data_IF_159099832713
#
_entry.id   IF_159099832713
#
_cell.length_a   1.000
_cell.length_b   1.000
_cell.length_c   1.000
_cell.angle_alpha   90.00
_cell.angle_beta   90.00
_cell.angle_gamma   90.00
#
_symmetry.space_group_name_H-M   'P 1'
#
loop_
_entity.id
_entity.type
_entity.pdbx_description
1 polymer ?
#
# COMPACT_ATOMS: atom_id res chain seq x y z
N UNK A 1 32.64 -23.65 48.24
CA UNK A 1 32.51 -22.19 46.46
C UNK A 1 31.05 -21.60 47.20
N UNK A 2 30.24 -20.12 47.45
CA UNK A 2 28.77 -20.21 47.37
C UNK A 2 28.68 -19.52 45.72
N UNK A 3 27.56 -20.06 45.25
CA UNK A 3 27.36 -19.43 43.79
C UNK A 3 26.16 -18.31 44.20
N UNK A 4 26.85 -17.22 44.06
CA UNK A 4 25.45 -16.06 43.98
C UNK A 4 24.27 -16.06 43.03
N UNK A 5 23.16 -15.84 43.04
CA UNK A 5 22.24 -15.74 42.44
C UNK A 5 21.70 -14.49 42.17
N UNK A 6 21.12 -13.88 40.62
CA UNK A 6 21.49 -12.99 39.92
C UNK A 6 19.88 -12.42 40.51
N UNK A 7 19.37 -11.60 41.19
CA UNK A 7 18.69 -10.81 41.04
C UNK A 7 17.67 -10.29 39.45
N UNK A 8 16.62 -10.69 39.31
CA UNK A 8 16.03 -10.07 37.83
C UNK A 8 15.46 -8.57 38.32
N UNK A 9 16.11 -8.22 37.33
CA UNK A 9 15.63 -6.80 37.12
C UNK A 9 13.80 -6.31 36.47
N UNK A 10 12.89 -6.51 37.06
CA UNK A 10 11.61 -6.58 36.55
C UNK A 10 11.35 -4.52 36.09
N UNK A 11 11.62 -4.33 35.43
CA UNK A 11 12.00 -2.88 34.68
C UNK A 11 10.47 -3.04 33.68
N UNK A 12 9.04 -2.83 34.37
CA UNK A 12 8.38 -2.69 33.44
C UNK A 12 8.23 -1.42 32.47
N UNK A 13 8.25 -1.65 31.24
CA UNK A 13 8.07 -0.48 30.36
C UNK A 13 7.02 0.29 30.29
N UNK A 14 6.85 1.59 30.92
CA UNK A 14 5.59 2.34 30.86
C UNK A 14 4.97 2.64 29.26
N UNK A 15 4.05 2.60 29.40
CA UNK A 15 3.19 3.09 27.84
C UNK A 15 3.54 4.70 27.20
N UNK A 16 3.97 4.75 26.35
CA UNK A 16 4.53 6.40 25.94
C UNK A 16 2.60 6.96 26.18
N UNK A 17 2.91 8.02 26.70
CA UNK A 17 2.02 8.89 27.28
C UNK A 17 2.06 10.06 26.27
N UNK A 18 2.20 10.03 24.28
CA UNK A 18 1.55 10.48 23.88
C UNK A 18 1.15 10.13 23.11
N UNK A 19 -0.06 11.03 22.67
CA UNK A 19 -1.06 10.91 21.94
C UNK A 19 -0.98 11.36 20.79
N UNK A 20 -1.19 10.52 19.44
CA UNK A 20 -0.74 10.90 18.07
C UNK A 20 -1.38 12.06 17.54
N UNK A 21 -0.99 13.11 17.64
CA UNK A 21 -1.76 14.56 16.93
C UNK A 21 -1.48 13.74 15.41
N UNK A 22 -2.90 13.14 14.62
CA UNK A 22 -3.24 12.70 13.63
C UNK A 22 -3.21 13.75 12.21
N UNK A 23 -3.69 15.21 12.49
CA UNK A 23 -3.53 15.99 11.75
C UNK A 23 -2.46 16.67 11.04
N UNK A 24 -1.32 16.74 11.85
CA UNK A 24 -0.71 17.57 11.17
C UNK A 24 0.76 16.61 10.27
N UNK A 25 0.12 14.94 10.49
CA UNK A 25 1.33 14.19 9.82
C UNK A 25 0.21 13.70 8.08
N UNK A 26 -0.82 13.83 8.16
CA UNK A 26 -1.34 13.67 7.17
C UNK A 26 -1.38 15.14 6.34
N UNK A 27 -1.12 16.33 6.33
CA UNK A 27 -0.93 17.97 5.97
C UNK A 27 0.69 17.47 5.75
N UNK A 28 1.64 17.10 6.35
CA UNK A 28 2.89 16.96 6.28
C UNK A 28 2.99 15.92 4.91
N UNK A 29 2.29 14.79 4.99
CA UNK A 29 2.63 13.62 3.97
C UNK A 29 1.57 14.47 2.76
N UNK A 30 0.86 15.01 2.20
CA UNK A 30 0.37 16.07 1.46
C UNK A 30 1.55 16.65 0.46
N UNK A 31 1.95 17.77 1.92
CA UNK A 31 3.05 18.38 0.73
C UNK A 31 4.18 17.57 0.78
N UNK A 32 5.06 16.80 0.81
CA UNK A 32 5.78 15.47 0.65
C UNK A 32 5.63 14.84 -0.94
N UNK A 33 3.93 14.38 -1.01
CA UNK A 33 3.58 13.70 -2.02
C UNK A 33 2.60 14.24 -2.65
N UNK A 34 2.39 15.34 -3.31
CA UNK A 34 1.53 16.35 -4.10
C UNK A 34 1.12 15.27 -4.99
N UNK A 35 1.50 13.88 -5.95
CA UNK A 35 1.12 13.34 -6.51
C UNK A 35 -0.37 12.77 -6.12
N UNK A 36 -0.72 12.27 -4.41
CA UNK A 36 -1.76 12.03 -4.01
C UNK A 36 -2.77 12.29 -4.32
N UNK A 37 -3.00 13.74 -4.74
CA UNK A 37 -3.94 14.18 -5.03
C UNK A 37 -4.58 13.65 -6.90
N UNK A 38 -3.70 12.88 -7.27
CA UNK A 38 -4.19 12.23 -8.84
C UNK A 38 -5.19 10.88 -8.63
N UNK A 39 -5.22 10.61 -7.42
CA UNK A 39 -5.94 9.30 -6.99
C UNK A 39 -7.35 10.09 -6.61
N UNK A 40 -7.81 11.19 -6.92
CA UNK A 40 -9.04 11.45 -6.23
C UNK A 40 -9.78 12.79 -7.45
N UNK A 41 -8.95 12.30 -9.00
CA UNK A 41 -9.72 13.12 -10.04
C UNK A 41 -10.91 12.12 -10.79
N UNK A 42 -11.25 12.65 -11.70
CA UNK A 42 -11.71 11.99 -12.53
C UNK A 42 -11.11 11.05 -13.31
N UNK A 43 -10.25 11.88 -13.96
CA UNK A 43 -9.21 10.87 -15.11
C UNK A 43 -8.69 10.31 -14.13
N UNK A 44 -8.37 9.51 -13.48
CA UNK A 44 -7.70 8.68 -12.36
C UNK A 44 -9.34 7.44 -11.87
N UNK A 45 -10.50 8.15 -12.05
CA UNK A 45 -11.67 6.91 -12.10
C UNK A 45 -11.74 6.13 -13.27
N UNK A 46 -11.62 6.95 -14.65
CA UNK A 46 -11.98 6.71 -16.10
C UNK A 46 -10.66 5.53 -16.10
N UNK A 47 -9.53 5.73 -15.85
CA UNK A 47 -8.40 5.02 -16.09
C UNK A 47 -8.36 3.73 -14.99
N UNK A 48 -8.79 3.65 -13.95
CA UNK A 48 -9.05 2.78 -13.39
C UNK A 48 -10.33 1.70 -13.35
N UNK A 49 -11.15 2.81 -14.20
CA UNK A 49 -12.35 1.80 -14.99
C UNK A 49 -12.19 0.71 -16.17
N UNK A 50 -11.01 1.68 -16.86
CA UNK A 50 -10.44 1.47 -18.52
C UNK A 50 -9.52 -0.12 -18.08
N UNK A 51 -8.87 0.04 -17.40
CA UNK A 51 -7.97 -1.55 -16.43
C UNK A 51 -8.54 -2.35 -15.90
N UNK A 52 -9.77 -2.13 -15.19
CA UNK A 52 -10.45 -3.58 -14.90
C UNK A 52 -11.65 -4.34 -16.17
N UNK A 53 -11.96 -3.22 -16.92
CA UNK A 53 -12.38 -3.61 -18.12
C UNK A 53 -11.45 -4.21 -19.09
N UNK A 54 -10.11 -3.85 -19.37
CA UNK A 54 -9.22 -4.67 -20.50
C UNK A 54 -8.95 -6.02 -19.78
N UNK A 55 -9.18 -5.79 -18.26
CA UNK A 55 -8.17 -6.91 -17.75
C UNK A 55 -9.50 -8.02 -17.29
N UNK A 56 -10.85 -7.98 -17.65
CA UNK A 56 -11.93 -8.84 -17.65
C UNK A 56 -12.38 -8.91 -15.93
N UNK A 57 -12.39 -7.41 -15.31
CA UNK A 57 -12.36 -7.73 -13.46
C UNK A 57 -11.52 -9.15 -13.09
N UNK A 58 -10.28 -9.55 -14.17
CA UNK A 58 -9.97 -10.85 -13.42
C UNK A 58 -8.36 -10.31 -12.68
N UNK A 59 -8.10 -10.38 -11.95
CA UNK A 59 -6.86 -10.59 -10.71
C UNK A 59 -5.78 -10.83 -11.42
N UNK A 60 -4.81 -10.40 -12.00
CA UNK A 60 -3.71 -10.04 -12.91
C UNK A 60 -2.80 -11.25 -12.61
N UNK A 61 -2.94 -11.32 -11.07
CA UNK A 61 -1.74 -12.42 -10.17
C UNK A 61 -2.14 -13.98 -9.78
N UNK A 62 -3.69 -13.95 -9.63
CA UNK A 62 -4.21 -15.42 -10.00
C UNK A 62 -5.33 -16.02 -10.61
N UNK A 63 -4.96 -15.26 -11.30
CA UNK A 63 -6.92 -14.99 -12.56
C UNK A 63 -8.06 -15.56 -12.28
N UNK A 64 -7.90 -15.29 -10.66
CA UNK A 64 -9.62 -14.97 -10.24
C UNK A 64 -10.29 -13.90 -10.48
N UNK A 65 -11.91 -14.12 -10.52
CA UNK A 65 -13.04 -12.93 -10.82
C UNK A 65 -12.95 -12.13 -9.77
N UNK A 66 -12.91 -10.64 -10.38
CA UNK A 66 -12.75 -9.79 -8.82
C UNK A 66 -14.50 -9.43 -9.20
N UNK A 67 -15.46 -9.97 -8.16
CA UNK A 67 -16.63 -9.77 -8.69
C UNK A 67 -17.38 -9.03 -7.52
N UNK A 68 -16.68 -8.72 -6.35
CA UNK A 68 -17.80 -7.95 -5.06
C UNK A 68 -16.99 -6.16 -4.83
N UNK A 69 -18.10 -6.23 -4.01
CA UNK A 69 -18.23 -4.78 -4.07
C UNK A 69 -16.55 -4.51 -2.75
N UNK A 70 -16.17 -3.21 -3.10
CA UNK A 70 -15.09 -2.74 -2.19
C UNK A 70 -15.65 -2.47 -1.18
N UNK A 71 -14.98 -2.72 0.25
CA UNK A 71 -13.59 -3.05 0.43
C UNK A 71 -13.85 -4.77 0.61
N UNK A 72 -14.75 -5.52 0.32
CA UNK A 72 -14.11 -6.82 0.16
C UNK A 72 -12.88 -7.86 -0.27
N UNK A 73 -12.36 -8.77 0.56
CA UNK A 73 -11.67 -9.18 -0.22
C UNK A 73 -11.17 -9.68 -1.89
N UNK A 74 -12.08 -9.80 -2.34
CA UNK A 74 -12.25 -10.12 -3.31
C UNK A 74 -13.03 -8.73 -4.55
N UNK A 75 -12.92 -7.44 -3.66
CA UNK A 75 -12.96 -6.38 -5.09
C UNK A 75 -11.67 -6.08 -5.69
N UNK A 76 -11.99 -5.20 -6.85
CA UNK A 76 -11.32 -5.00 -7.39
C UNK A 76 -10.16 -3.81 -7.19
N UNK A 77 -8.86 -3.62 -7.59
CA UNK A 77 -7.92 -2.48 -7.11
C UNK A 77 -7.29 -2.55 -8.15
N UNK A 78 -7.13 -1.21 -8.48
CA UNK A 78 -5.75 -0.95 -9.78
C UNK A 78 -4.78 -0.56 -8.98
N UNK A 79 -3.49 -1.48 -9.10
CA UNK A 79 -2.53 -1.43 -8.87
C UNK A 79 -1.31 -1.17 -10.17
N UNK A 80 -0.27 -0.24 -9.53
CA UNK A 80 0.75 -0.26 -10.17
C UNK A 80 2.12 -0.91 -10.25
N UNK A 81 2.30 -1.42 -11.18
CA UNK A 81 3.18 -2.39 -11.51
C UNK A 81 4.78 -2.22 -10.67
N UNK A 82 5.03 -0.80 -11.15
CA UNK A 82 6.31 -0.19 -11.10
C UNK A 82 5.67 1.73 -10.26
N UNK A 83 6.14 1.08 -9.08
CA UNK A 83 5.70 2.23 -8.46
C UNK A 83 5.62 3.47 -9.12
N UNK A 84 5.47 4.76 -9.25
CA UNK A 84 5.35 5.70 -10.30
C UNK A 84 5.97 6.88 -9.22
N UNK A 85 5.65 7.06 -7.71
CA UNK A 85 6.46 7.96 -7.18
C UNK A 85 6.67 9.16 -7.19
N UNK A 86 5.23 9.80 -8.10
CA UNK A 86 5.11 10.96 -8.95
C UNK A 86 5.73 11.32 -10.26
N UNK A 87 6.14 10.04 -10.63
CA UNK A 87 6.43 9.97 -11.93
C UNK A 87 4.68 10.30 -13.15
N UNK A 88 4.37 11.25 -13.35
CA UNK A 88 3.06 11.02 -14.60
C UNK A 88 2.90 10.26 -14.86
N UNK A 89 4.43 10.06 -15.76
CA UNK A 89 4.57 8.45 -16.80
C UNK A 89 4.02 7.58 -16.37
N UNK A 90 4.69 7.07 -15.32
CA UNK A 90 4.26 5.55 -14.53
C UNK A 90 2.81 5.71 -13.98
N UNK A 91 2.32 6.94 -13.67
CA UNK A 91 0.94 6.89 -13.18
C UNK A 91 0.13 6.96 -14.03
N UNK A 92 0.13 7.81 -15.03
CA UNK A 92 -0.87 7.43 -15.87
C UNK A 92 -1.05 5.82 -17.38
N UNK A 93 -0.06 5.83 -17.17
CA UNK A 93 0.20 4.24 -17.61
C UNK A 93 -0.57 3.86 -17.56
N UNK A 94 -1.44 3.30 -18.71
CA UNK A 94 -2.64 1.94 -18.17
C UNK A 94 -2.12 0.84 -18.08
N UNK A 95 -0.46 0.37 -18.84
CA UNK A 95 0.10 -0.79 -19.01
C UNK A 95 1.02 -0.63 -17.72
N UNK A 96 1.42 0.12 -16.93
CA UNK A 96 2.14 -0.37 -16.04
C UNK A 96 0.59 -0.33 -14.61
N UNK A 97 -0.78 -0.29 -14.80
CA UNK A 97 -1.63 -0.42 -13.90
C UNK A 97 -2.03 -1.88 -14.23
N UNK A 98 -2.53 -2.71 -13.13
CA UNK A 98 -3.15 -4.08 -13.42
C UNK A 98 -4.32 -4.39 -12.23
N UNK A 99 -5.18 -4.85 -12.69
CA UNK A 99 -6.33 -5.46 -11.77
C UNK A 99 -6.17 -6.58 -10.74
N UNK A 100 -5.68 -6.28 -9.48
CA UNK A 100 -5.94 -7.05 -8.40
C UNK A 100 -6.85 -7.01 -7.54
N UNK A 101 -6.97 -7.97 -6.96
CA UNK A 101 -7.67 -8.31 -5.77
C UNK A 101 -7.13 -7.76 -4.52
N UNK A 102 -8.34 -7.21 -3.80
CA UNK A 102 -7.98 -6.54 -2.39
C UNK A 102 -6.73 -7.44 -1.33
N UNK A 103 -7.23 -8.64 -1.74
CA UNK A 103 -6.66 -9.56 -0.64
C UNK A 103 -4.89 -9.55 -1.20
N UNK A 104 -5.35 -9.53 -2.79
CA UNK A 104 -3.61 -9.80 -3.30
C UNK A 104 -3.13 -8.41 -2.87
N UNK A 105 -3.79 -7.59 -2.96
CA UNK A 105 -3.33 -6.22 -3.18
C UNK A 105 -2.53 -5.81 -1.48
N UNK A 106 -3.23 -6.22 -0.89
CA UNK A 106 -3.05 -6.00 0.65
C UNK A 106 -1.92 -6.77 1.24
N UNK A 107 -2.03 -8.20 0.42
CA UNK A 107 -1.25 -9.39 1.15
C UNK A 107 0.09 -9.67 0.39
N UNK A 108 0.05 -10.09 -0.80
CA UNK A 108 1.39 -10.68 -1.38
C UNK A 108 2.15 -9.51 -2.12
N UNK A 109 1.61 -8.54 -2.74
CA UNK A 109 2.27 -7.43 -2.93
C UNK A 109 2.38 -6.92 -2.43
N UNK A 110 1.79 -6.23 -1.12
CA UNK A 110 2.41 -4.95 0.16
C UNK A 110 3.28 -5.76 0.48
N UNK A 111 3.91 -7.69 0.31
CA UNK A 111 5.13 -7.82 1.30
C UNK A 111 6.18 -7.99 -0.09
N UNK A 112 5.72 -8.20 -1.42
CA UNK A 112 6.81 -7.97 -2.18
C UNK A 112 7.27 -6.76 -2.21
N UNK A 113 6.89 -5.19 -1.92
CA UNK A 113 7.07 -4.17 -1.88
C UNK A 113 8.36 -3.72 -0.71
N UNK A 114 7.77 -4.42 0.48
CA UNK A 114 8.23 -4.08 1.57
C UNK A 114 10.12 -5.05 1.36
N UNK A 115 10.11 -6.34 0.92
CA UNK A 115 10.94 -6.88 0.62
C UNK A 115 12.17 -5.85 -0.28
N UNK A 116 11.59 -4.88 -1.08
CA UNK A 116 12.52 -4.05 -1.80
C UNK A 116 13.15 -3.21 -1.31
N UNK A 117 14.66 -3.04 -0.63
CA UNK A 117 15.04 -1.94 -0.02
C UNK A 117 15.15 -0.34 -0.50
N UNK A 118 14.54 -0.10 0.82
CA UNK A 118 14.59 1.52 0.77
C UNK A 118 16.04 2.06 0.07
N UNK A 119 15.59 2.90 -1.10
CA UNK A 119 17.03 3.66 -1.90
C UNK A 119 17.47 2.84 -3.24
N UNK A 120 17.33 1.24 -3.52
CA UNK A 120 17.68 0.88 -4.70
C UNK A 120 16.37 0.40 -5.12
N UNK A 121 16.37 1.70 -6.18
CA UNK A 121 15.02 2.08 -7.20
C UNK A 121 15.26 2.29 -8.12
N UNK A 122 16.77 1.47 -9.17
CA UNK A 122 17.33 1.67 -10.52
C UNK A 122 16.46 0.43 -11.49
#
# INVERSE_FOLDING_TARGET
MPRLRALQANISTLSPLVGYASDDADKKRRTFQPWRAWYNTAAWEDLRQAVFLRDNYTCQRTGELCTAKAPAPNSPVAHHRTPHRGDPKLFWDINNIQTVSKRVHDGEIQREEQAIPHGQWD
#
